data_IF_586558450651
#
_entry.id   IF_586558450651
#
_cell.length_a   1.000
_cell.length_b   1.000
_cell.length_c   1.000
_cell.angle_alpha   90.00
_cell.angle_beta   90.00
_cell.angle_gamma   90.00
#
_symmetry.space_group_name_H-M   'P 1'
#
loop_
_entity.id
_entity.type
_entity.pdbx_description
1 polymer ?
#
# COMPACT_ATOMS: atom_id res chain seq x y z
N UNK A 1 0.64 -7.50 -30.36
CA UNK A 1 0.17 -5.87 -30.14
C UNK A 1 -0.19 -6.28 -29.05
N UNK A 2 -0.08 -6.63 -27.56
CA UNK A 2 0.10 -7.14 -26.38
C UNK A 2 -0.23 -5.95 -25.50
N UNK A 3 0.03 -4.73 -25.63
CA UNK A 3 -0.16 -3.26 -24.90
C UNK A 3 -1.02 -2.58 -25.78
N UNK A 4 -2.51 -1.84 -25.65
CA UNK A 4 -2.90 -1.34 -26.12
C UNK A 4 -2.53 0.37 -26.27
N UNK A 5 -1.52 0.61 -25.29
CA UNK A 5 -1.46 2.28 -24.85
C UNK A 5 0.09 2.23 -25.47
N UNK A 6 0.42 2.69 -26.75
CA UNK A 6 1.68 3.07 -27.45
C UNK A 6 2.38 3.62 -26.52
N UNK A 7 2.61 4.99 -25.75
CA UNK A 7 3.15 5.32 -25.31
C UNK A 7 4.26 4.28 -23.91
N UNK A 8 3.05 3.75 -23.58
CA UNK A 8 3.45 2.77 -22.09
C UNK A 8 4.74 1.54 -22.92
N UNK A 9 3.77 1.26 -23.57
CA UNK A 9 4.68 0.42 -24.87
C UNK A 9 6.51 1.00 -24.96
N UNK A 10 7.05 2.48 -25.53
CA UNK A 10 7.46 2.77 -25.90
C UNK A 10 8.59 3.22 -24.48
N UNK A 11 8.28 3.25 -23.39
CA UNK A 11 8.75 3.65 -22.32
C UNK A 11 9.70 2.31 -21.39
N UNK A 12 8.96 1.47 -21.77
CA UNK A 12 9.15 0.14 -21.64
C UNK A 12 10.58 -0.45 -22.17
N UNK A 13 10.32 -0.17 -23.45
CA UNK A 13 11.58 0.06 -24.21
C UNK A 13 12.79 0.22 -24.10
N UNK A 14 12.75 1.54 -23.97
CA UNK A 14 13.47 2.59 -22.70
C UNK A 14 14.35 1.70 -21.97
N UNK A 15 12.97 1.68 -20.80
CA UNK A 15 14.07 1.01 -19.07
C UNK A 15 14.80 -0.55 -19.85
N UNK A 16 14.36 -1.08 -20.72
CA UNK A 16 14.64 -2.65 -21.36
C UNK A 16 15.97 -2.16 -21.45
N UNK A 17 16.21 -1.34 -22.34
CA UNK A 17 17.52 -0.33 -23.15
C UNK A 17 18.56 -0.61 -21.63
N UNK A 18 18.34 0.13 -21.19
CA UNK A 18 18.96 0.68 -19.77
C UNK A 18 19.50 -0.88 -19.12
N UNK A 19 18.43 -1.72 -18.82
CA UNK A 19 18.80 -2.92 -18.02
C UNK A 19 19.95 -3.75 -19.28
N UNK A 20 19.60 -3.51 -20.20
CA UNK A 20 20.62 -4.78 -20.87
C UNK A 20 21.88 -3.79 -20.97
N UNK A 21 21.81 -2.57 -20.97
CA UNK A 21 23.70 -1.71 -20.74
C UNK A 21 23.80 -1.58 -19.41
N UNK A 22 23.15 -1.96 -18.49
CA UNK A 22 23.62 -2.34 -17.22
C UNK A 22 23.92 -3.50 -16.73
N UNK A 23 23.37 -4.68 -17.81
CA UNK A 23 23.84 -6.38 -17.75
C UNK A 23 24.90 -6.86 -18.81
N UNK A 24 25.05 -5.51 -19.45
CA UNK A 24 26.86 -5.55 -20.43
C UNK A 24 27.72 -5.25 -19.47
N UNK A 25 27.42 -4.14 -18.74
CA UNK A 25 28.55 -3.52 -17.79
C UNK A 25 28.73 -4.60 -17.00
N UNK A 26 28.25 -4.82 -16.29
CA UNK A 26 28.22 -5.42 -15.08
C UNK A 26 27.55 -6.90 -14.72
N UNK A 27 27.15 -7.56 -15.81
CA UNK A 27 26.33 -8.45 -15.63
C UNK A 27 25.10 -8.31 -14.96
N UNK A 28 25.05 -10.24 -13.84
CA UNK A 28 23.54 -9.99 -13.31
C UNK A 28 24.06 -8.83 -12.28
N UNK A 29 25.30 -8.26 -11.94
CA UNK A 29 25.46 -7.47 -10.47
C UNK A 29 24.74 -6.31 -11.15
N UNK A 30 25.11 -5.85 -12.52
CA UNK A 30 24.17 -4.39 -12.50
C UNK A 30 22.81 -4.75 -12.82
N UNK A 31 22.47 -5.60 -13.35
CA UNK A 31 20.71 -5.90 -13.50
C UNK A 31 20.47 -5.61 -12.10
N UNK A 32 20.78 -6.15 -10.59
CA UNK A 32 20.22 -6.58 -9.79
C UNK A 32 20.56 -4.88 -8.60
N UNK A 33 22.07 -4.16 -8.72
CA UNK A 33 21.80 -3.24 -8.74
C UNK A 33 20.97 -1.93 -9.43
N UNK A 34 20.68 -2.11 -10.75
CA UNK A 34 19.62 -1.45 -11.34
C UNK A 34 18.10 -1.87 -10.83
N UNK A 35 17.94 -2.55 -10.54
CA UNK A 35 16.53 -3.14 -9.77
C UNK A 35 16.27 -2.41 -8.75
N UNK A 36 17.53 -2.67 -7.73
CA UNK A 36 17.70 -1.87 -6.10
C UNK A 36 17.18 -0.48 -6.33
N UNK A 37 17.63 0.63 -7.32
CA UNK A 37 18.21 2.11 -7.23
C UNK A 37 16.78 1.99 -8.19
N UNK A 38 16.14 1.16 -8.51
CA UNK A 38 14.96 1.45 -9.43
C UNK A 38 13.60 1.42 -8.55
N UNK A 39 13.66 0.45 -7.37
CA UNK A 39 13.42 0.54 -6.04
C UNK A 39 12.87 1.20 -5.46
N UNK A 40 13.80 2.18 -5.15
CA UNK A 40 14.65 3.26 -4.35
C UNK A 40 13.30 4.69 -4.59
N UNK A 41 13.98 4.82 -6.04
CA UNK A 41 13.13 5.74 -6.64
C UNK A 41 11.27 5.74 -6.78
N UNK A 42 10.93 4.36 -6.70
CA UNK A 42 9.51 3.96 -6.51
C UNK A 42 8.74 3.73 -5.41
N UNK A 43 9.78 4.05 -4.34
CA UNK A 43 9.39 4.13 -2.34
C UNK A 43 9.79 5.45 -2.23
N UNK A 44 10.34 6.47 -3.36
CA UNK A 44 10.12 7.50 -2.63
C UNK A 44 9.51 8.33 -3.46
N UNK A 45 8.81 7.86 -4.54
CA UNK A 45 7.56 8.10 -5.35
C UNK A 45 5.86 8.58 -4.46
N UNK A 46 5.77 9.64 -3.73
CA UNK A 46 4.41 10.08 -3.44
C UNK A 46 3.47 10.46 -4.73
N UNK A 47 1.91 9.88 -4.32
CA UNK A 47 0.74 10.74 -4.86
C UNK A 47 0.21 11.24 -3.74
N UNK A 48 0.16 12.75 -4.32
CA UNK A 48 -0.70 13.69 -3.43
C UNK A 48 -0.09 13.79 -1.52
N UNK A 49 0.64 13.40 -1.65
CA UNK A 49 1.43 13.38 -0.02
C UNK A 49 1.03 12.14 0.58
N UNK A 50 1.12 10.98 0.05
CA UNK A 50 1.39 9.75 0.10
C UNK A 50 1.87 8.76 -0.63
N UNK A 51 3.11 7.87 0.06
CA UNK A 51 3.90 7.20 -0.11
C UNK A 51 3.31 6.01 -1.15
N UNK A 52 3.80 5.91 -2.59
CA UNK A 52 2.87 5.30 -3.54
C UNK A 52 3.07 3.65 -3.31
N UNK A 53 4.29 3.79 -2.19
CA UNK A 53 4.10 2.06 -1.80
C UNK A 53 2.97 1.93 -0.60
N UNK A 54 2.58 2.52 -0.13
CA UNK A 54 1.99 3.07 1.44
C UNK A 54 0.86 1.34 1.13
N UNK A 55 0.74 0.67 2.11
CA UNK A 55 1.00 0.61 3.46
C UNK A 55 2.39 -0.38 3.91
N UNK A 56 3.02 -0.57 2.66
CA UNK A 56 4.14 -1.52 2.95
C UNK A 56 5.71 -0.90 3.25
N UNK A 57 5.77 0.57 2.57
CA UNK A 57 6.68 1.65 2.69
C UNK A 57 6.18 2.32 2.59
N UNK A 58 6.73 3.80 3.51
CA UNK A 58 7.94 3.87 4.22
C UNK A 58 6.94 2.86 5.25
N UNK A 59 8.24 2.72 6.47
CA UNK A 59 8.06 1.74 7.58
C UNK A 59 7.01 2.81 8.55
N UNK A 60 5.23 2.29 8.22
CA UNK A 60 4.33 3.11 9.19
C UNK A 60 3.78 2.33 10.56
N UNK A 61 3.91 3.44 11.64
CA UNK A 61 2.63 2.17 12.76
C UNK A 61 1.92 1.51 12.88
N UNK A 62 1.45 1.43 11.65
CA UNK A 62 -0.01 1.01 11.32
C UNK A 62 0.20 -0.69 11.23
N UNK A 63 -0.16 -1.63 11.81
CA UNK A 63 0.03 -3.05 11.62
C UNK A 63 -0.52 -3.00 10.24
N UNK A 64 1.04 -3.68 9.66
CA UNK A 64 0.68 -4.60 8.25
C UNK A 64 -0.31 -5.25 7.81
N UNK A 65 -0.55 -6.18 8.66
CA UNK A 65 -1.72 -6.81 9.30
C UNK A 65 -3.30 -6.65 9.15
N UNK A 66 -3.31 -5.24 8.76
CA UNK A 66 -4.87 -4.84 8.31
C UNK A 66 -4.62 -5.05 6.69
N UNK A 67 -3.38 -4.83 6.37
CA UNK A 67 -3.49 -5.12 4.40
C UNK A 67 -3.47 -6.32 4.16
N UNK A 68 -2.50 -7.07 4.90
CA UNK A 68 -2.20 -8.35 4.41
C UNK A 68 -3.41 -9.36 4.65
N UNK A 69 -4.07 -9.42 5.68
CA UNK A 69 -4.87 -10.02 6.36
C UNK A 69 -6.22 -9.10 7.08
N UNK A 70 -6.98 -8.33 6.26
CA UNK A 70 -8.21 -7.35 5.65
C UNK A 70 -9.21 -8.40 7.59
N UNK A 71 -9.04 -7.54 8.45
CA UNK A 71 -10.17 -8.31 9.25
C UNK A 71 -11.13 -7.53 9.14
N UNK A 72 -12.54 -8.53 9.71
CA UNK A 72 -13.81 -7.96 9.15
C UNK A 72 -14.30 -6.57 10.19
N UNK A 73 -14.86 -5.79 9.39
CA UNK A 73 -15.17 -4.54 9.40
C UNK A 73 -15.33 -3.93 11.03
N UNK A 74 -15.96 -4.37 12.02
CA UNK A 74 -15.90 -4.36 12.87
C UNK A 74 -15.20 -4.27 13.87
N UNK A 75 -13.27 -4.88 13.95
CA UNK A 75 -12.07 -4.77 14.22
C UNK A 75 -11.22 -3.71 13.47
N UNK A 76 -11.90 -2.82 12.62
CA UNK A 76 -10.66 -1.77 12.37
C UNK A 76 -11.10 -0.33 12.53
N UNK A 77 -10.49 0.11 13.79
CA UNK A 77 -11.39 1.00 14.29
C UNK A 77 -9.86 2.30 14.34
N UNK A 78 -9.43 1.86 13.89
CA UNK A 78 -8.01 2.97 13.71
C UNK A 78 -7.82 3.63 11.93
N UNK A 79 -7.77 4.92 11.88
CA UNK A 79 -7.39 4.91 10.31
C UNK A 79 -5.72 4.71 9.71
N UNK A 80 -5.57 4.64 8.91
CA UNK A 80 -4.36 3.89 8.52
C UNK A 80 -3.62 5.09 8.29
N UNK A 81 -2.26 5.32 9.22
CA UNK A 81 -1.23 5.89 9.43
C UNK A 81 -0.55 7.12 8.11
N UNK A 82 -0.60 6.36 6.88
CA UNK A 82 -0.26 7.55 6.19
C UNK A 82 -1.21 8.33 4.98
N UNK A 83 -2.43 8.26 5.92
CA UNK A 83 -3.13 9.58 5.45
C UNK A 83 -3.22 10.93 6.53
N UNK A 84 -2.45 10.83 7.58
CA UNK A 84 -1.68 11.54 8.43
C UNK A 84 -3.17 12.13 9.09
N UNK A 85 -4.40 11.68 9.44
CA UNK A 85 -5.28 12.40 9.70
C UNK A 85 -5.39 12.89 10.99
N UNK A 86 -5.70 14.24 11.33
CA UNK A 86 -6.00 14.55 12.59
C UNK A 86 -6.54 13.73 14.03
N UNK A 87 -7.66 12.90 13.59
CA UNK A 87 -8.50 11.93 14.27
C UNK A 87 -8.04 10.54 13.59
N UNK A 88 -7.34 9.77 14.30
CA UNK A 88 -7.28 8.87 14.58
C UNK A 88 -8.13 7.58 14.60
N UNK A 89 -9.22 7.87 15.10
CA UNK A 89 -10.28 6.80 15.44
C UNK A 89 -11.37 6.73 14.02
N UNK A 90 -11.13 5.52 13.18
CA UNK A 90 -12.02 5.80 12.06
C UNK A 90 -13.73 5.29 12.69
N UNK A 91 -13.78 4.87 14.11
CA UNK A 91 -14.83 4.20 14.53
C UNK A 91 -14.78 4.13 16.03
N UNK A 92 -15.71 4.15 16.87
CA UNK A 92 -15.82 3.57 18.65
C UNK A 92 -15.34 2.08 18.61
N UNK A 93 -14.37 1.73 19.81
CA UNK A 93 -14.10 0.51 20.21
C UNK A 93 -15.40 -0.64 19.97
N UNK A 94 -16.22 -0.08 20.08
CA UNK A 94 -17.59 -0.81 19.78
C UNK A 94 -18.37 -0.52 19.04
N UNK A 95 -18.43 -1.16 17.57
CA UNK A 95 -19.10 -0.57 16.43
C UNK A 95 -20.84 -1.29 16.75
N UNK A 96 -20.63 -2.28 17.28
CA UNK A 96 -21.70 -2.73 16.95
C UNK A 96 -23.20 -2.88 18.70
N UNK A 97 -22.96 -1.39 19.00
CA UNK A 97 -23.40 -1.23 20.59
C UNK A 97 -25.11 -1.51 20.47
N UNK A 98 -25.63 -1.05 19.18
CA UNK A 98 -26.77 -1.66 18.65
C UNK A 98 -27.63 -2.74 19.29
N UNK A 99 -26.51 -4.22 18.87
CA UNK A 99 -26.98 -5.58 19.44
C UNK A 99 -27.07 -5.44 20.68
N UNK A 100 -26.28 -4.62 21.68
CA UNK A 100 -26.48 -5.42 23.24
C UNK A 100 -27.39 -4.27 23.81
N UNK A 101 -28.29 -3.18 23.42
CA UNK A 101 -28.75 -2.47 23.38
C UNK A 101 -30.48 -3.34 23.08
N UNK A 102 -30.67 -4.43 21.92
CA UNK A 102 -31.70 -4.79 21.65
C UNK A 102 -31.86 -5.96 22.32
N UNK A 103 -30.76 -6.99 22.93
CA UNK A 103 -30.48 -7.73 24.02
C UNK A 103 -30.80 -7.65 25.46
N UNK A 104 -30.69 -6.22 25.94
CA UNK A 104 -31.00 -5.67 27.08
C UNK A 104 -32.53 -5.59 27.24
N UNK A 105 -33.24 -5.10 26.00
CA UNK A 105 -34.75 -4.56 25.61
C UNK A 105 -35.17 -5.87 25.75
N UNK A 106 -35.19 -6.75 25.11
CA UNK A 106 -35.77 -8.15 25.04
C UNK A 106 -35.92 -9.04 26.34
N UNK A 107 -34.53 -8.39 27.30
CA UNK A 107 -35.03 -9.18 28.57
C UNK A 107 -35.28 -9.05 29.76
N UNK A 108 -36.06 -7.38 29.50
CA UNK A 108 -36.93 -6.90 30.31
C UNK A 108 -38.59 -7.22 29.87
N UNK A 109 -38.94 -7.51 29.00
CA UNK A 109 -40.42 -8.25 29.03
C UNK A 109 -40.35 -9.38 29.40
#
# INVERSE_FOLDING_TARGET
FAIPNFSLGFSLRVIRFAYIFLGALAGFLGIALGMYIHGLMYVSAGSFGVPFTAPFAPVMSTPVKDTLTRPPVWQQEKRPDYLNTKDNSKQPHISREWIKRDEEDSGEE
#
